data_IF_317869258041
#
_entry.id   IF_317869258041
#
_cell.length_a   1.000
_cell.length_b   1.000
_cell.length_c   1.000
_cell.angle_alpha   90.00
_cell.angle_beta   90.00
_cell.angle_gamma   90.00
#
_symmetry.space_group_name_H-M   'P 1'
#
loop_
_entity.id
_entity.type
_entity.pdbx_description
1 polymer ?
#
# COMPACT_ATOMS: atom_id res chain seq x y z
N UNK A 1 -62.01 -13.14 -7.48
CA UNK A 1 -61.58 -12.37 -8.13
C UNK A 1 -60.61 -11.82 -7.02
N UNK A 2 -60.80 -12.04 -5.59
CA UNK A 2 -59.51 -11.35 -4.81
C UNK A 2 -58.51 -11.97 -4.35
N UNK A 3 -58.40 -13.52 -4.26
CA UNK A 3 -57.34 -14.25 -4.07
C UNK A 3 -55.81 -14.43 -5.26
N UNK A 4 -56.32 -14.00 -6.64
CA UNK A 4 -55.47 -13.78 -7.13
C UNK A 4 -54.90 -12.54 -7.67
N UNK A 5 -55.41 -11.32 -6.93
CA UNK A 5 -55.20 -9.73 -6.66
C UNK A 5 -53.93 -9.80 -5.52
N UNK A 6 -54.18 -10.92 -4.23
CA UNK A 6 -53.26 -10.74 -3.17
C UNK A 6 -52.05 -10.89 -3.54
N UNK A 7 -52.41 -12.00 -4.56
CA UNK A 7 -50.85 -12.84 -5.17
C UNK A 7 -49.80 -11.90 -5.68
N UNK A 8 -50.27 -11.63 -6.23
CA UNK A 8 -50.15 -10.19 -7.39
C UNK A 8 -49.65 -9.21 -6.23
N UNK A 9 -50.32 -8.57 -5.37
CA UNK A 9 -49.50 -7.57 -4.85
C UNK A 9 -48.43 -8.25 -3.91
N UNK A 10 -48.41 -9.36 -3.07
CA UNK A 10 -47.60 -10.04 -2.84
C UNK A 10 -46.45 -10.38 -3.60
N UNK A 11 -46.46 -10.80 -4.38
CA UNK A 11 -45.58 -10.78 -5.89
C UNK A 11 -44.72 -9.62 -5.80
N UNK A 12 -45.33 -8.70 -5.96
CA UNK A 12 -44.85 -7.35 -6.70
C UNK A 12 -44.33 -6.47 -5.15
N UNK A 13 -44.57 -6.86 -4.14
CA UNK A 13 -43.73 -6.63 -2.69
C UNK A 13 -42.93 -7.03 -2.66
N UNK A 14 -42.36 -8.68 -2.81
CA UNK A 14 -41.52 -9.23 -2.52
C UNK A 14 -40.19 -8.65 -3.76
N UNK A 15 -40.65 -8.41 -5.44
CA UNK A 15 -39.99 -8.20 -5.91
C UNK A 15 -39.28 -6.66 -5.55
N UNK A 16 -40.08 -5.71 -4.86
CA UNK A 16 -39.69 -4.65 -4.96
C UNK A 16 -38.65 -4.76 -3.56
N UNK A 17 -38.55 -5.60 -2.71
CA UNK A 17 -37.87 -5.33 -1.00
C UNK A 17 -36.59 -6.36 -2.06
N UNK A 18 -36.47 -7.24 -2.90
CA UNK A 18 -35.33 -7.62 -3.94
C UNK A 18 -34.70 -6.93 -4.37
N UNK A 19 -35.54 -5.62 -5.06
CA UNK A 19 -35.01 -4.67 -5.78
C UNK A 19 -34.24 -3.58 -5.24
N UNK A 20 -34.54 -3.76 -3.71
CA UNK A 20 -34.25 -2.64 -2.57
C UNK A 20 -33.20 -3.10 -1.91
N UNK A 21 -33.15 -4.22 -2.11
CA UNK A 21 -31.44 -4.93 -1.57
C UNK A 21 -30.29 -4.43 -2.27
N UNK A 22 -30.10 -2.90 -2.16
CA UNK A 22 -28.77 -2.77 -2.19
C UNK A 22 -27.98 -2.93 -0.99
N UNK A 23 -26.88 -3.85 -0.98
CA UNK A 23 -25.75 -4.41 0.28
C UNK A 23 -24.91 -3.42 -0.24
N UNK A 24 -24.86 -2.44 0.93
CA UNK A 24 -23.61 -1.90 1.32
C UNK A 24 -22.61 -2.64 1.40
N UNK A 25 -21.35 -3.39 0.75
CA UNK A 25 -20.39 -3.63 0.92
C UNK A 25 -19.57 -3.42 1.53
N UNK A 26 -19.46 -2.83 2.86
CA UNK A 26 -18.42 -2.02 3.52
C UNK A 26 -16.82 -2.86 3.00
N UNK A 27 -15.73 -1.84 2.40
CA UNK A 27 -14.65 -2.71 2.15
C UNK A 27 -13.57 -2.50 3.48
N UNK A 28 -13.35 -3.24 3.49
CA UNK A 28 -12.54 -3.49 4.52
C UNK A 28 -11.36 -3.05 4.26
N UNK A 29 -10.76 -1.95 4.65
CA UNK A 29 -8.85 -1.25 4.30
C UNK A 29 -8.34 -1.69 5.83
N UNK A 30 -6.66 -2.43 5.64
CA UNK A 30 -6.25 -3.17 6.28
C UNK A 30 -5.52 -2.17 6.69
N UNK A 31 -5.47 -1.22 7.49
CA UNK A 31 -4.22 0.26 7.77
C UNK A 31 -2.64 -0.46 7.73
N UNK A 32 -2.49 -1.64 9.45
CA UNK A 32 -1.25 -1.93 8.95
C UNK A 32 -0.90 -2.84 8.46
N UNK A 33 -1.65 -3.40 7.38
CA UNK A 33 -0.75 -4.18 6.60
C UNK A 33 -0.60 -3.66 5.11
N UNK A 34 -1.65 -2.78 4.99
CA UNK A 34 -0.98 -1.66 3.52
C UNK A 34 0.25 -0.79 4.10
N UNK A 35 0.57 -0.40 5.30
CA UNK A 35 1.72 0.07 5.68
C UNK A 35 2.98 -0.77 5.90
N UNK A 36 2.71 -2.35 6.68
CA UNK A 36 3.79 -2.90 6.02
C UNK A 36 4.53 -3.21 4.83
N UNK A 37 3.04 -3.79 3.90
CA UNK A 37 3.08 -3.94 2.51
C UNK A 37 4.27 -2.56 1.73
N UNK A 38 3.52 -1.42 2.32
CA UNK A 38 4.68 -0.38 1.80
C UNK A 38 5.90 -0.31 1.99
N UNK A 39 6.36 -0.18 3.25
CA UNK A 39 7.95 -0.95 3.99
C UNK A 39 8.52 -1.65 3.16
N UNK A 40 7.66 -2.67 3.17
CA UNK A 40 8.35 -4.01 2.39
C UNK A 40 8.87 -3.82 1.22
N UNK A 41 7.93 -2.86 0.26
CA UNK A 41 8.35 -3.11 -1.42
C UNK A 41 9.40 -1.44 -1.63
N UNK A 42 9.41 -0.78 -0.46
CA UNK A 42 10.18 0.63 -0.32
C UNK A 42 11.75 -0.48 -0.30
N UNK A 43 11.99 -1.36 0.80
CA UNK A 43 13.10 -1.92 1.06
C UNK A 43 13.62 -2.86 0.01
N UNK A 44 12.59 -3.95 -0.27
CA UNK A 44 13.23 -4.29 -1.30
C UNK A 44 13.63 -3.87 -2.64
N UNK A 45 12.76 -2.50 -2.95
CA UNK A 45 12.86 -2.23 -4.51
C UNK A 45 13.62 -0.85 -4.52
N UNK A 46 14.16 -0.02 -3.62
CA UNK A 46 14.81 1.17 -3.47
C UNK A 46 16.00 0.76 -2.74
N UNK A 47 16.21 -0.13 -1.62
CA UNK A 47 17.28 -0.05 -1.14
C UNK A 47 18.38 -1.51 -1.90
N UNK A 48 17.67 -2.15 -2.23
CA UNK A 48 18.07 -2.89 -3.31
C UNK A 48 18.60 -2.70 -4.39
N UNK A 49 18.95 -1.18 -4.44
CA UNK A 49 19.42 -0.27 -5.60
C UNK A 49 20.83 -0.59 -6.06
N UNK A 50 22.08 -1.04 -5.45
CA UNK A 50 23.62 -1.94 -5.08
C UNK A 50 23.67 -2.74 -6.19
N UNK A 51 22.90 -2.75 -7.75
CA UNK A 51 23.55 -3.84 -8.46
C UNK A 51 23.54 -3.69 -9.94
N UNK A 52 24.25 -3.36 -10.70
CA UNK A 52 24.11 -2.85 -12.20
C UNK A 52 23.18 -3.86 -13.13
N UNK A 53 22.86 -3.64 -14.13
CA UNK A 53 22.10 -4.57 -15.03
C UNK A 53 22.60 -5.96 -15.55
N UNK A 54 21.72 -6.92 -16.07
CA UNK A 54 22.01 -7.68 -16.45
C UNK A 54 22.77 -9.73 -15.89
N UNK A 55 22.25 -10.04 -14.89
CA UNK A 55 22.58 -11.77 -14.87
C UNK A 55 21.10 -11.89 -14.18
N UNK A 56 21.09 -13.23 -15.05
CA UNK A 56 19.55 -14.07 -15.01
C UNK A 56 19.27 -14.30 -13.34
N UNK A 57 18.15 -14.06 -13.37
CA UNK A 57 17.31 -15.00 -11.82
C UNK A 57 18.14 -16.27 -11.85
N UNK A 58 18.29 -16.54 -10.72
CA UNK A 58 18.47 -17.65 -10.12
C UNK A 58 17.41 -18.32 -8.94
N UNK A 59 17.02 -19.58 -9.25
CA UNK A 59 15.54 -19.91 -8.39
C UNK A 59 16.66 -19.76 -6.88
N UNK A 60 15.11 -20.18 -5.74
CA UNK A 60 15.54 -19.70 -4.62
C UNK A 60 16.66 -21.10 -4.16
N UNK A 61 17.34 -20.43 -3.06
CA UNK A 61 17.70 -21.59 -1.85
C UNK A 61 16.78 -21.63 -0.94
N UNK A 62 15.96 -22.70 -0.81
CA UNK A 62 15.33 -23.13 0.58
C UNK A 62 16.65 -23.35 1.82
N UNK A 63 16.16 -21.98 2.97
CA UNK A 63 17.00 -22.05 3.84
C UNK A 63 16.68 -22.60 5.00
N UNK A 64 17.23 -23.85 4.97
CA UNK A 64 17.80 -25.06 6.13
C UNK A 64 18.12 -24.57 6.95
N UNK A 65 16.90 -24.55 8.22
CA UNK A 65 17.73 -24.71 9.91
C UNK A 65 19.13 -25.00 9.89
N UNK A 66 20.21 -24.64 10.32
CA UNK A 66 20.96 -25.29 11.31
C UNK A 66 20.68 -25.84 12.32
N UNK A 67 20.98 -27.61 12.33
CA UNK A 67 20.90 -28.25 13.28
C UNK A 67 21.84 -28.51 14.42
N UNK A 68 21.87 -28.39 15.57
CA UNK A 68 22.95 -29.03 16.31
C UNK A 68 22.57 -29.64 17.36
N UNK A 69 22.89 -30.45 17.92
CA UNK A 69 22.19 -32.02 17.95
C UNK A 69 21.73 -32.69 19.44
N UNK A 70 20.77 -33.48 19.39
CA UNK A 70 20.72 -34.80 20.41
C UNK A 70 19.93 -33.78 21.62
N UNK A 71 18.62 -33.58 22.49
CA UNK A 71 18.21 -35.31 22.71
C UNK A 71 16.79 -35.52 22.37
N UNK A 72 16.30 -36.49 22.39
CA UNK A 72 15.01 -37.19 22.92
C UNK A 72 14.18 -37.81 24.13
N UNK A 73 13.25 -37.38 24.12
CA UNK A 73 12.47 -37.64 24.86
C UNK A 73 12.26 -36.67 26.64
N UNK A 74 11.06 -35.68 26.11
CA UNK A 74 9.73 -35.87 26.92
C UNK A 74 8.94 -34.76 26.86
N UNK A 75 7.69 -35.80 27.20
CA UNK A 75 6.03 -34.82 27.04
C UNK A 75 6.10 -33.66 25.96
N UNK A 76 5.01 -33.71 25.42
CA UNK A 76 3.68 -34.25 25.37
C UNK A 76 2.96 -33.20 26.52
N UNK A 77 2.64 -31.81 26.26
CA UNK A 77 2.06 -30.96 26.82
C UNK A 77 1.47 -29.95 25.69
N UNK A 78 0.16 -30.21 25.42
CA UNK A 78 -0.83 -29.74 24.42
C UNK A 78 -0.93 -28.36 25.34
N UNK A 79 -0.16 -26.94 24.77
CA UNK A 79 -0.84 -25.83 25.08
C UNK A 79 -0.95 -24.99 23.78
N UNK A 80 -2.28 -25.78 22.60
CA UNK A 80 -2.86 -25.16 22.02
C UNK A 80 -3.23 -23.71 22.28
N UNK A 81 -2.06 -22.59 22.56
CA UNK A 81 -2.83 -21.41 23.04
C UNK A 81 -3.52 -20.52 21.75
N UNK A 82 -4.43 -20.74 21.87
CA UNK A 82 -5.13 -19.57 20.60
C UNK A 82 -4.81 -18.15 20.92
N UNK A 83 -3.71 -18.06 19.80
CA UNK A 83 -4.02 -16.29 19.47
C UNK A 83 -4.26 -16.35 18.57
N UNK A 84 -5.25 -16.34 17.77
CA UNK A 84 -5.56 -16.09 15.97
C UNK A 84 -5.23 -14.77 15.37
N UNK A 85 -5.01 -13.78 16.63
CA UNK A 85 -4.76 -12.55 16.05
C UNK A 85 -3.16 -11.92 15.50
N UNK A 86 -1.91 -12.56 16.37
CA UNK A 86 -0.73 -11.85 15.80
C UNK A 86 -0.24 -12.23 13.89
N UNK A 87 -1.04 -13.91 13.31
CA UNK A 87 -0.98 -14.10 12.33
C UNK A 87 -1.41 -14.04 10.88
N UNK A 88 -3.01 -13.02 11.47
CA UNK A 88 -3.56 -13.26 10.54
C UNK A 88 -3.26 -11.66 9.66
N UNK A 89 -2.39 -10.47 10.73
CA UNK A 89 -1.93 -9.74 9.85
C UNK A 89 -0.69 -9.83 9.11
N UNK A 90 0.46 -10.33 9.21
CA UNK A 90 1.37 -10.89 8.69
C UNK A 90 0.92 -11.24 7.39
N UNK A 91 0.37 -12.27 7.21
CA UNK A 91 -0.39 -12.90 5.92
C UNK A 91 -1.08 -12.10 4.92
N UNK A 92 -1.61 -10.94 5.11
CA UNK A 92 -2.38 -10.01 4.98
C UNK A 92 -1.40 -9.03 4.40
N UNK A 93 -0.17 -8.60 5.09
CA UNK A 93 0.50 -7.63 4.53
C UNK A 93 1.48 -8.14 3.33
N UNK A 94 1.85 -9.45 3.82
CA UNK A 94 2.74 -10.14 2.67
C UNK A 94 1.70 -10.34 1.43
N UNK A 95 0.48 -10.56 1.65
CA UNK A 95 -0.18 -11.05 0.51
C UNK A 95 -0.56 -9.73 -0.37
N UNK A 96 -0.52 -8.28 0.09
CA UNK A 96 -0.74 -6.71 -0.58
C UNK A 96 0.60 -6.84 -1.27
N UNK A 97 2.15 -6.90 -0.77
CA UNK A 97 3.10 -6.88 -0.69
C UNK A 97 3.98 -7.85 -2.03
N UNK A 98 3.32 -9.34 -2.37
CA UNK A 98 3.36 -10.09 -3.53
C UNK A 98 2.32 -9.51 -4.70
N UNK A 99 1.36 -9.03 -4.03
CA UNK A 99 0.28 -8.63 -5.00
C UNK A 99 0.59 -7.37 -5.91
N UNK A 100 1.69 -6.23 -5.17
CA UNK A 100 1.80 -4.99 -5.81
C UNK A 100 3.33 -5.47 -6.30
N UNK A 101 4.48 -6.76 -5.88
CA UNK A 101 5.02 -6.74 -6.70
C UNK A 101 5.10 -7.65 -7.79
N UNK A 102 3.46 -8.14 -8.38
CA UNK A 102 3.47 -8.66 -9.22
C UNK A 102 3.11 -7.63 -10.67
N UNK A 103 2.79 -6.41 -10.27
CA UNK A 103 2.45 -5.30 -10.79
C UNK A 103 3.18 -4.70 -11.62
N UNK A 104 3.04 -4.62 -13.08
CA UNK A 104 4.31 -4.11 -14.04
C UNK A 104 4.10 -2.94 -14.08
N UNK A 105 3.40 -2.20 -13.62
CA UNK A 105 3.17 -0.40 -13.16
C UNK A 105 3.91 -0.44 -12.16
N UNK A 106 3.91 -1.12 -10.66
CA UNK A 106 4.61 -0.66 -9.55
C UNK A 106 6.09 -1.02 -9.77
N UNK A 107 6.29 -2.14 -10.09
CA UNK A 107 7.82 -2.11 -10.77
C UNK A 107 8.77 -1.32 -11.24
N UNK A 108 7.70 -0.94 -12.54
CA UNK A 108 7.88 0.37 -13.53
C UNK A 108 8.38 1.64 -12.40
N UNK A 109 7.37 1.80 -11.74
CA UNK A 109 7.11 2.98 -10.69
C UNK A 109 8.36 3.14 -9.72
N UNK A 110 8.51 2.14 -9.35
CA UNK A 110 9.83 1.79 -8.39
C UNK A 110 11.50 1.74 -8.96
N UNK A 111 11.52 1.68 -9.99
CA UNK A 111 12.53 1.55 -11.01
C UNK A 111 12.59 2.69 -11.48
N UNK A 112 11.64 3.54 -11.96
CA UNK A 112 11.29 5.19 -11.78
C UNK A 112 11.98 5.89 -10.68
N UNK A 113 11.58 5.54 -9.87
CA UNK A 113 11.74 6.17 -8.37
C UNK A 113 13.57 6.29 -7.80
N UNK A 114 13.94 4.93 -8.37
CA UNK A 114 15.27 4.12 -7.85
C UNK A 114 16.16 5.50 -8.39
N UNK A 115 16.30 5.64 -9.81
CA UNK A 115 17.20 6.63 -10.83
C UNK A 115 16.89 7.69 -10.04
N UNK A 116 15.91 8.33 -9.80
CA UNK A 116 15.73 9.63 -9.65
C UNK A 116 16.36 9.76 -7.47
N UNK A 117 15.79 8.92 -6.85
CA UNK A 117 16.26 9.44 -5.61
C UNK A 117 17.63 9.81 -4.83
N UNK A 118 19.05 9.98 -5.78
CA UNK A 118 20.09 10.62 -5.48
C UNK A 118 19.70 12.15 -5.76
N UNK A 119 18.90 12.51 -6.94
CA UNK A 119 18.73 14.18 -6.54
C UNK A 119 17.51 14.43 -6.17
N UNK A 120 16.48 13.73 -5.45
CA UNK A 120 15.51 14.00 -4.94
C UNK A 120 16.49 14.51 -3.43
N UNK A 121 17.34 13.21 -2.89
CA UNK A 121 17.85 13.21 -1.70
C UNK A 121 18.75 14.72 -1.51
N UNK A 122 19.17 15.72 -2.36
CA UNK A 122 19.62 16.55 -2.20
C UNK A 122 19.07 17.73 -2.61
N UNK A 123 17.48 17.49 -3.20
CA UNK A 123 16.59 18.72 -3.52
C UNK A 123 15.92 18.66 -1.45
N UNK A 124 15.88 17.30 -1.06
CA UNK A 124 15.01 16.97 0.60
C UNK A 124 15.96 18.24 1.45
N UNK A 125 17.40 17.23 0.96
CA UNK A 125 18.37 18.21 2.09
C UNK A 125 18.44 20.12 2.05
N UNK A 126 18.39 20.23 0.87
CA UNK A 126 18.73 21.59 0.68
C UNK A 126 17.52 22.39 1.24
N UNK A 127 16.05 21.72 1.78
CA UNK A 127 15.02 22.64 2.15
C UNK A 127 14.30 23.29 0.88
N UNK A 128 14.71 22.62 -0.76
CA UNK A 128 13.79 23.32 -1.48
C UNK A 128 12.41 22.54 -1.66
N UNK A 129 12.42 21.13 -1.32
CA UNK A 129 11.56 20.55 -1.34
C UNK A 129 10.77 20.12 0.08
N UNK A 130 9.48 19.51 -0.39
CA UNK A 130 9.20 18.60 1.44
C UNK A 130 7.51 17.56 1.00
N UNK A 131 7.58 16.65 1.95
CA UNK A 131 6.86 15.22 1.79
C UNK A 131 5.32 16.64 2.34
N UNK A 132 4.35 15.89 0.83
CA UNK A 132 2.84 16.57 1.64
C UNK A 132 2.26 15.81 2.67
N UNK A 133 1.26 16.12 2.97
CA UNK A 133 0.26 15.29 3.80
C UNK A 133 -0.41 14.00 3.14
N UNK A 134 -0.06 14.02 1.77
CA UNK A 134 -0.79 12.80 0.83
C UNK A 134 0.64 12.04 0.73
N UNK A 135 1.39 12.08 1.01
CA UNK A 135 3.13 11.37 0.61
C UNK A 135 3.69 11.72 -0.84
N UNK A 136 2.85 13.03 -1.48
CA UNK A 136 3.47 13.46 -2.68
C UNK A 136 4.83 14.84 -1.86
N UNK A 137 5.95 14.47 -3.46
CA UNK A 137 6.54 15.80 -2.98
C UNK A 137 5.87 17.28 -3.48
N UNK A 138 5.89 18.58 -2.67
CA UNK A 138 5.86 19.95 -2.62
C UNK A 138 6.99 20.73 -2.85
N UNK A 139 7.20 21.32 -3.94
CA UNK A 139 8.08 22.33 -4.09
C UNK A 139 7.79 23.52 -2.99
N UNK A 140 8.80 23.80 -2.34
CA UNK A 140 8.72 25.06 -0.80
C UNK A 140 9.51 26.19 -1.48
N UNK A 141 10.76 25.89 -2.09
CA UNK A 141 11.86 27.30 -2.71
C UNK A 141 11.90 27.19 -3.76
N UNK A 142 11.33 27.84 -4.85
CA UNK A 142 11.04 27.96 -5.98
C UNK A 142 12.77 28.51 -6.41
N UNK A 143 13.16 29.28 -5.68
CA UNK A 143 14.60 30.28 -5.95
C UNK A 143 15.57 28.92 -5.84
N UNK A 144 15.47 27.38 -5.26
CA UNK A 144 16.15 26.74 -5.04
C UNK A 144 16.20 25.55 -6.21
N UNK A 145 14.84 25.60 -6.95
CA UNK A 145 14.32 24.39 -7.70
C UNK A 145 15.00 24.90 -9.05
N UNK A 146 15.51 23.81 -10.35
CA UNK A 146 15.94 24.15 -11.57
C UNK A 146 14.19 23.41 -12.67
N UNK A 147 14.15 24.26 -13.41
CA UNK A 147 13.20 23.98 -14.38
C UNK A 147 13.14 21.98 -14.52
N UNK A 148 13.78 21.81 -14.80
CA UNK A 148 14.79 20.07 -14.61
C UNK A 148 14.22 19.70 -13.46
N UNK A 149 14.67 20.01 -12.03
CA UNK A 149 14.00 19.55 -10.81
C UNK A 149 12.70 19.65 -10.55
N UNK A 150 12.01 20.23 -11.04
CA UNK A 150 10.35 20.72 -11.09
C UNK A 150 9.87 19.72 -11.65
N UNK A 151 10.34 19.33 -13.36
CA UNK A 151 10.00 17.97 -13.87
C UNK A 151 10.00 16.42 -13.60
N UNK A 152 11.19 16.72 -12.41
CA UNK A 152 11.69 15.31 -11.90
C UNK A 152 10.73 14.51 -10.87
N UNK A 153 10.11 16.41 -10.13
CA UNK A 153 9.22 16.16 -8.96
C UNK A 153 8.05 16.22 -9.32
N UNK A 154 7.73 16.62 -10.63
CA UNK A 154 6.36 15.69 -11.08
C UNK A 154 6.30 14.56 -11.74
N UNK A 155 7.42 13.95 -12.12
CA UNK A 155 7.45 12.22 -12.84
C UNK A 155 7.38 11.82 -11.11
N UNK A 156 8.18 12.19 -10.26
CA UNK A 156 8.34 11.13 -9.15
C UNK A 156 6.69 11.25 -8.48
N UNK A 157 5.79 12.78 -8.32
CA UNK A 157 4.52 12.04 -7.80
C UNK A 157 3.85 11.18 -8.68
N UNK A 158 3.84 11.37 -9.83
CA UNK A 158 3.17 10.41 -11.28
C UNK A 158 3.65 8.74 -10.53
N UNK A 159 5.07 8.71 -9.70
CA UNK A 159 5.61 7.21 -9.95
C UNK A 159 4.45 6.71 -8.09
N UNK A 160 4.63 7.99 -7.16
CA UNK A 160 3.78 7.63 -6.35
C UNK A 160 2.80 7.35 -6.54
N UNK A 161 2.03 8.19 -7.09
CA UNK A 161 0.38 8.28 -7.48
C UNK A 161 0.21 6.90 -7.91
N UNK A 162 0.94 6.54 -9.10
CA UNK A 162 0.56 4.52 -9.96
C UNK A 162 0.62 3.95 -7.99
N UNK A 163 1.77 3.73 -7.71
CA UNK A 163 2.28 2.85 -6.19
C UNK A 163 0.38 2.87 -5.37
N UNK A 164 0.48 4.34 -4.83
CA UNK A 164 -0.90 4.56 -4.38
C UNK A 164 -2.44 3.88 -5.13
N UNK A 165 -2.05 4.16 -6.24
CA UNK A 165 -3.61 3.68 -7.20
C UNK A 165 -3.83 2.27 -7.03
N UNK A 166 -2.21 1.25 -7.22
CA UNK A 166 -2.10 -0.35 -7.35
C UNK A 166 -2.06 -0.63 -6.12
N UNK A 167 -1.93 -0.29 -4.59
CA UNK A 167 -2.51 -0.45 -3.43
C UNK A 167 -3.93 -0.93 -3.57
N UNK A 168 -4.61 0.40 -3.81
CA UNK A 168 -6.18 0.31 -3.51
C UNK A 168 -6.59 -0.81 -4.45
N UNK A 169 -6.06 -0.86 -6.09
CA UNK A 169 -6.43 -2.22 -6.57
C UNK A 169 -6.38 -3.31 -5.86
N UNK A 170 -5.06 -3.64 -5.17
CA UNK A 170 -4.57 -4.86 -4.29
C UNK A 170 -5.93 -4.95 -3.58
N UNK A 171 -6.01 -3.97 -2.32
CA UNK A 171 -6.89 -3.75 -1.33
C UNK A 171 -8.46 -4.14 -2.02
N UNK A 172 -8.80 -3.76 -3.08
CA UNK A 172 -10.24 -4.51 -3.66
C UNK A 172 -10.14 -6.03 -4.37
N UNK A 173 -9.04 -6.27 -5.07
CA UNK A 173 -9.10 -7.76 -5.26
C UNK A 173 -8.77 -8.84 -3.97
N UNK A 174 -8.11 -8.50 -2.71
CA UNK A 174 -7.84 -8.97 -1.86
C UNK A 174 -9.40 -9.48 -0.84
N UNK A 175 -10.14 -8.27 -1.22
CA UNK A 175 -11.46 -8.05 -0.57
C UNK A 175 -12.52 -8.78 -1.16
N UNK A 176 -11.97 -9.73 -2.56
CA UNK A 176 -13.08 -10.00 -4.00
C UNK A 176 -13.91 -9.05 -3.76
N UNK A 177 -13.48 -7.29 -4.42
CA UNK A 177 -14.57 -6.35 -4.77
C UNK A 177 -14.24 -6.26 -6.09
N UNK A 178 -15.15 -6.09 -6.90
CA UNK A 178 -14.53 -5.51 -8.02
C UNK A 178 -14.42 -4.43 -8.24
N UNK A 179 -13.20 -4.03 -9.31
CA UNK A 179 -12.76 -2.53 -9.73
C UNK A 179 -13.86 -1.64 -10.10
N UNK A 180 -13.97 -0.75 -9.57
CA UNK A 180 -14.85 0.22 -9.82
C UNK A 180 -14.27 1.45 -9.32
N UNK A 181 -15.14 2.45 -10.36
CA UNK A 181 -15.15 4.28 -9.88
C UNK A 181 -15.05 4.17 -8.28
N UNK A 182 -16.26 4.16 -7.99
CA UNK A 182 -16.89 3.91 -6.75
C UNK A 182 -15.98 3.07 -5.77
N UNK A 183 -15.83 2.08 -5.63
CA UNK A 183 -14.61 0.85 -5.13
C UNK A 183 -13.82 1.62 -4.67
N UNK A 184 -12.84 2.11 -5.65
CA UNK A 184 -11.75 2.88 -5.60
C UNK A 184 -12.04 3.93 -4.87
N UNK A 185 -12.73 4.82 -4.86
CA UNK A 185 -12.47 6.36 -4.23
C UNK A 185 -13.26 6.11 -3.31
N UNK A 186 -13.50 5.25 -2.39
CA UNK A 186 -14.19 4.61 -0.95
C UNK A 186 -12.37 4.30 -0.43
N UNK A 187 -11.47 3.55 -1.27
CA UNK A 187 -9.90 3.15 -0.49
C UNK A 187 -8.51 3.69 -0.73
N UNK A 188 -8.95 4.40 -1.93
CA UNK A 188 -7.80 5.77 -2.36
C UNK A 188 -7.38 6.71 -1.57
N UNK A 189 -8.52 7.19 -0.35
CA UNK A 189 -7.91 8.07 0.51
C UNK A 189 -6.86 7.80 1.37
N UNK A 190 -7.75 6.18 2.06
CA UNK A 190 -7.01 5.57 2.74
C UNK A 190 -5.37 5.10 2.54
N UNK A 191 -5.48 4.43 1.25
CA UNK A 191 -4.09 3.87 0.86
C UNK A 191 -3.11 5.31 0.24
N UNK A 192 -3.56 6.53 0.04
CA UNK A 192 -2.49 7.58 0.15
C UNK A 192 -2.49 8.15 1.57
N UNK A 193 -3.32 8.13 2.22
CA UNK A 193 -2.59 8.51 4.16
C UNK A 193 -1.74 7.62 4.34
N UNK A 194 -2.17 6.24 4.16
CA UNK A 194 -1.28 5.60 5.06
C UNK A 194 0.04 5.40 4.25
N UNK A 195 0.29 5.84 3.04
CA UNK A 195 1.50 5.93 2.38
C UNK A 195 2.30 7.15 2.59
N UNK A 196 1.37 8.35 3.09
CA UNK A 196 1.87 9.32 3.47
C UNK A 196 2.35 9.28 4.89
N UNK A 197 1.87 8.11 5.60
CA UNK A 197 2.52 7.96 7.22
C UNK A 197 4.02 7.12 7.06
N UNK A 198 4.08 6.73 6.16
CA UNK A 198 5.06 5.83 5.74
C UNK A 198 6.14 6.56 5.27
N UNK A 199 5.99 7.54 4.34
CA UNK A 199 7.35 8.37 3.93
C UNK A 199 7.32 9.24 4.85
N UNK A 200 6.21 9.61 5.78
CA UNK A 200 6.64 10.82 6.82
C UNK A 200 7.67 10.36 8.25
N UNK A 201 7.23 8.70 8.33
CA UNK A 201 7.75 8.17 9.04
C UNK A 201 9.50 7.88 8.92
N UNK A 202 9.68 7.86 7.59
CA UNK A 202 11.37 7.24 6.42
C UNK A 202 11.75 8.19 6.54
N UNK A 203 11.06 10.19 6.53
CA UNK A 203 12.05 11.41 6.53
C UNK A 203 13.03 11.21 7.75
N UNK A 204 14.00 11.43 6.80
CA UNK A 204 15.26 11.78 7.57
C UNK A 204 15.06 13.15 8.40
N UNK A 205 15.90 13.36 9.31
CA UNK A 205 16.35 14.32 10.13
C UNK A 205 16.72 15.83 8.97
N UNK A 206 15.52 16.88 9.28
CA UNK A 206 15.97 18.19 8.57
C UNK A 206 14.80 18.49 7.29
N UNK A 207 14.44 17.05 7.08
CA UNK A 207 13.23 16.96 5.96
C UNK A 207 12.16 17.80 6.65
N UNK A 208 11.71 18.63 5.06
CA UNK A 208 10.21 19.18 5.63
C UNK A 208 9.10 18.19 5.66
N UNK A 209 8.07 18.04 6.30
CA UNK A 209 6.81 17.77 6.31
C UNK A 209 5.58 17.99 6.63
N UNK A 210 5.05 18.07 5.99
CA UNK A 210 3.60 18.91 6.26
C UNK A 210 2.35 17.66 7.02
N UNK A 211 2.06 17.83 8.07
CA UNK A 211 1.15 17.08 9.42
C UNK A 211 -0.35 17.16 8.38
N UNK A 212 -1.27 16.46 9.00
CA UNK A 212 -2.14 16.30 8.26
C UNK A 212 -3.27 17.72 8.71
N UNK A 213 -2.94 18.09 9.73
CA UNK A 213 -3.63 19.78 9.66
C UNK A 213 -3.19 21.05 8.21
N UNK A 214 -2.37 20.49 7.49
CA UNK A 214 -1.58 21.63 6.95
C UNK A 214 -0.18 22.25 7.52
N UNK A 215 -0.44 22.13 8.67
CA UNK A 215 1.29 22.60 8.81
C UNK A 215 2.17 22.06 8.47
N UNK A 216 3.35 22.66 8.45
CA UNK A 216 5.04 22.35 8.01
C UNK A 216 5.50 22.26 9.13
N UNK A 217 6.41 21.26 9.42
CA UNK A 217 7.53 21.09 10.56
C UNK A 217 8.52 20.18 9.77
N UNK A 218 9.76 21.05 10.14
CA UNK A 218 11.24 20.24 9.84
C UNK A 218 11.27 18.81 10.73
N UNK A 219 11.37 17.80 10.13
CA UNK A 219 11.98 16.28 11.30
C UNK A 219 13.12 16.34 12.15
#
# INVERSE_FOLDING_TARGET
MKKGFLKWLLAMACFLLAACAVITVNVYFPEKAAKEAYKSLDEMLLKSGDSPAGEKAPAAPSREPQAKPQSRLFHEFTNFSLIPEACAADNEADALAIELSSMPEVLKAYDDMSRRLPRLNTLFASSAVGLSNQGLISVRDKAKVTPQDESLVAAENQSRKTVIMSMAKAILKLNKQKESKAALDQVLGKAASTYADTKREAAQSGWWVQLQNGRWVQK
#
